data_IF_953491440645
#
_entry.id   IF_953491440645
#
_cell.length_a   1.000
_cell.length_b   1.000
_cell.length_c   1.000
_cell.angle_alpha   90.00
_cell.angle_beta   90.00
_cell.angle_gamma   90.00
#
_symmetry.space_group_name_H-M   'P 1'
#
loop_
_entity.id
_entity.type
_entity.pdbx_description
1 polymer ?
#
# COMPACT_ATOMS: atom_id res chain seq x y z
N UNK A 1 -19.71 68.91 56.56
CA UNK A 1 -18.69 69.95 55.87
C UNK A 1 -18.37 68.95 54.75
N UNK A 2 -18.47 67.98 53.72
CA UNK A 2 -18.74 67.61 52.35
C UNK A 2 -17.92 67.05 52.01
N UNK A 3 -17.58 65.59 51.88
CA UNK A 3 -17.26 65.24 50.81
C UNK A 3 -17.70 63.89 50.05
N UNK A 4 -18.76 64.30 49.47
CA UNK A 4 -19.49 63.09 48.81
C UNK A 4 -20.08 63.98 47.02
N UNK A 5 -18.98 63.71 46.56
CA UNK A 5 -19.06 64.11 45.00
C UNK A 5 -18.13 63.14 44.14
N UNK A 6 -17.86 62.21 43.99
CA UNK A 6 -17.33 61.88 42.64
C UNK A 6 -17.28 60.48 42.97
N UNK A 7 -18.54 59.83 42.58
CA UNK A 7 -18.47 58.64 41.51
C UNK A 7 -19.85 58.22 40.40
N UNK A 8 -20.09 58.78 39.64
CA UNK A 8 -21.13 58.22 39.03
C UNK A 8 -21.09 58.47 37.42
N UNK A 9 -19.72 57.61 36.61
CA UNK A 9 -19.51 57.28 35.17
C UNK A 9 -19.69 56.52 35.05
N UNK A 10 -20.81 56.53 34.34
CA UNK A 10 -21.42 55.08 33.94
C UNK A 10 -20.85 54.77 32.09
N UNK A 11 -20.06 53.63 32.87
CA UNK A 11 -19.46 53.02 31.37
C UNK A 11 -20.44 52.95 30.35
N UNK A 12 -20.32 53.29 29.38
CA UNK A 12 -21.14 52.36 27.87
C UNK A 12 -21.71 51.20 27.65
N UNK A 13 -22.50 50.91 28.04
CA UNK A 13 -23.14 49.05 27.88
C UNK A 13 -22.93 48.43 26.39
N UNK A 14 -22.32 49.58 25.73
CA UNK A 14 -21.59 48.43 24.37
C UNK A 14 -20.77 47.81 23.64
N UNK A 15 -19.68 48.15 24.62
CA UNK A 15 -18.30 48.42 24.24
C UNK A 15 -18.19 46.46 24.05
N UNK A 16 -18.69 45.70 24.89
CA UNK A 16 -18.92 44.14 25.60
C UNK A 16 -19.44 43.65 24.15
N UNK A 17 -20.77 44.23 23.59
CA UNK A 17 -21.24 43.44 22.60
C UNK A 17 -20.48 43.40 21.31
N UNK A 18 -19.51 44.62 21.33
CA UNK A 18 -18.65 44.57 19.99
C UNK A 18 -17.60 43.52 20.37
N UNK A 19 -16.53 43.50 21.15
CA UNK A 19 -15.94 43.02 21.28
C UNK A 19 -16.09 40.99 21.43
N UNK A 20 -17.38 40.89 22.07
CA UNK A 20 -18.00 39.21 21.48
C UNK A 20 -18.21 39.15 20.42
N UNK A 21 -18.55 39.90 19.32
CA UNK A 21 -19.19 39.39 18.03
C UNK A 21 -17.53 39.64 16.78
N UNK A 22 -16.63 40.29 17.94
CA UNK A 22 -15.09 39.91 17.01
C UNK A 22 -14.62 39.34 17.62
N UNK A 23 -14.66 38.73 18.33
CA UNK A 23 -14.15 37.29 18.97
C UNK A 23 -14.41 35.92 18.42
N UNK A 24 -15.27 36.14 18.42
CA UNK A 24 -16.62 34.73 17.50
C UNK A 24 -16.11 34.77 16.16
N UNK A 25 -16.23 36.07 15.12
CA UNK A 25 -15.99 36.18 13.85
C UNK A 25 -13.99 35.65 13.86
N UNK A 26 -13.03 35.63 14.94
CA UNK A 26 -11.94 35.36 14.82
C UNK A 26 -12.03 33.93 15.00
N UNK A 27 -12.70 33.33 15.54
CA UNK A 27 -12.62 31.79 16.01
C UNK A 27 -13.24 31.07 14.81
N UNK A 28 -14.53 31.50 13.79
CA UNK A 28 -14.59 31.22 12.54
C UNK A 28 -14.07 30.73 11.49
N UNK A 29 -12.86 31.68 11.51
CA UNK A 29 -11.42 31.62 10.62
C UNK A 29 -10.43 30.76 10.54
N UNK A 30 -10.33 30.01 12.21
CA UNK A 30 -9.66 29.06 12.55
C UNK A 30 -9.87 27.26 12.39
N UNK A 31 -11.43 27.62 11.93
CA UNK A 31 -12.46 26.16 11.89
C UNK A 31 -12.26 26.08 10.35
N UNK A 32 -11.78 26.79 9.09
CA UNK A 32 -11.36 26.24 8.20
C UNK A 32 -9.63 25.59 7.56
N UNK A 33 -9.92 23.87 8.57
CA UNK A 33 -8.97 22.79 8.50
C UNK A 33 -8.84 22.96 7.03
N UNK A 34 -7.62 23.08 6.39
CA UNK A 34 -7.16 22.66 5.01
C UNK A 34 -6.92 21.24 5.66
N UNK A 35 -7.77 20.39 5.34
CA UNK A 35 -7.65 19.09 5.18
C UNK A 35 -6.40 18.96 4.16
N UNK A 36 -5.03 18.73 4.71
CA UNK A 36 -3.97 18.68 3.54
C UNK A 36 -4.15 16.70 3.29
N UNK A 37 -4.36 16.43 2.19
CA UNK A 37 -4.24 14.84 1.94
C UNK A 37 -2.88 14.79 1.58
N UNK A 38 -1.87 14.22 2.52
CA UNK A 38 -1.16 13.86 2.31
C UNK A 38 -0.76 12.58 1.36
N UNK A 39 -0.75 12.54 0.22
CA UNK A 39 -1.18 11.54 -0.86
C UNK A 39 0.11 11.14 -0.54
N UNK A 40 0.77 9.70 -0.09
CA UNK A 40 2.11 9.88 0.04
C UNK A 40 1.97 9.04 -1.66
N UNK A 41 1.93 9.45 -2.54
CA UNK A 41 2.14 8.74 -4.11
C UNK A 41 3.97 8.41 -3.78
N UNK A 42 4.62 7.45 -3.32
CA UNK A 42 6.13 7.32 -3.57
C UNK A 42 6.34 6.69 -4.78
N UNK A 43 5.15 6.91 -6.32
CA UNK A 43 5.69 6.36 -7.50
C UNK A 43 6.25 7.50 -8.02
N UNK A 44 7.50 7.46 -8.34
CA UNK A 44 8.19 8.21 -9.22
C UNK A 44 7.68 7.79 -10.57
N UNK A 45 6.57 7.99 -11.14
CA UNK A 45 5.94 7.60 -12.59
C UNK A 45 6.25 8.64 -13.51
N UNK A 46 7.22 8.25 -14.42
CA UNK A 46 7.30 9.53 -15.69
C UNK A 46 6.28 9.60 -16.42
N UNK A 47 6.12 11.17 -16.62
CA UNK A 47 4.76 11.79 -17.03
C UNK A 47 4.18 11.04 -18.90
N UNK A 48 5.15 10.52 -19.15
CA UNK A 48 4.66 9.81 -20.56
C UNK A 48 4.12 8.34 -20.21
N UNK A 49 4.66 8.42 -19.22
CA UNK A 49 3.67 6.62 -18.41
C UNK A 49 2.53 6.98 -18.02
N UNK A 50 0.87 6.37 -18.69
CA UNK A 50 -0.23 6.52 -18.46
C UNK A 50 -0.74 5.06 -18.40
N UNK A 51 -0.39 4.01 -19.17
CA UNK A 51 -0.80 2.78 -19.01
C UNK A 51 0.10 1.26 -18.43
N UNK A 52 -0.60 0.54 -18.23
CA UNK A 52 0.33 -0.47 -17.53
C UNK A 52 -0.53 -1.60 -18.35
N UNK A 53 0.01 -2.88 -18.11
CA UNK A 53 -0.08 -3.95 -18.69
C UNK A 53 0.29 -5.63 -17.56
N UNK A 54 -1.00 -6.35 -17.39
CA UNK A 54 -0.83 -7.43 -16.74
C UNK A 54 -0.82 -9.01 -17.47
N UNK A 55 0.32 -9.28 -17.63
CA UNK A 55 -0.20 -10.48 -18.63
C UNK A 55 -0.31 -11.79 -17.04
N UNK A 56 -1.15 -12.39 -17.57
CA UNK A 56 -1.22 -14.13 -16.43
C UNK A 56 -0.51 -14.60 -16.65
N UNK A 57 0.02 -14.71 -14.80
CA UNK A 57 1.39 -15.11 -14.36
C UNK A 57 1.07 -16.62 -14.69
N UNK A 58 1.35 -17.43 -15.48
CA UNK A 58 1.37 -19.12 -15.16
C UNK A 58 1.90 -19.59 -14.18
N UNK A 59 1.45 -20.84 -13.21
CA UNK A 59 1.97 -21.48 -12.29
C UNK A 59 2.94 -22.67 -13.01
N UNK A 60 4.32 -22.33 -12.88
CA UNK A 60 5.12 -23.50 -13.82
C UNK A 60 5.78 -23.99 -12.16
N UNK A 61 5.47 -23.84 -10.60
CA UNK A 61 5.81 -24.21 -10.08
C UNK A 61 5.55 -26.16 -9.67
N UNK A 62 6.33 -26.90 -9.33
CA UNK A 62 5.97 -28.14 -9.07
C UNK A 62 4.57 -28.58 -8.45
N UNK A 63 4.07 -27.92 -7.17
CA UNK A 63 2.83 -27.72 -6.88
C UNK A 63 2.06 -26.82 -7.37
N UNK A 64 0.76 -27.25 -7.89
CA UNK A 64 -0.18 -26.45 -8.75
C UNK A 64 -1.21 -26.18 -7.85
N UNK A 65 -1.15 -25.04 -7.24
CA UNK A 65 -2.58 -24.63 -6.77
C UNK A 65 -2.94 -23.88 -8.08
N UNK A 66 -4.91 -23.54 -8.19
CA UNK A 66 -5.32 -23.46 -9.32
C UNK A 66 -5.61 -22.20 -9.33
N UNK A 67 -5.50 -21.52 -8.26
CA UNK A 67 -6.14 -20.31 -7.85
C UNK A 67 -5.42 -19.17 -7.28
N UNK A 68 -3.82 -19.63 -7.27
CA UNK A 68 -2.72 -18.91 -7.30
C UNK A 68 -2.15 -17.62 -8.60
N UNK A 69 -2.47 -18.50 -9.25
CA UNK A 69 -2.19 -17.62 -10.29
C UNK A 69 -3.19 -15.90 -10.74
N UNK A 70 -4.29 -16.95 -10.76
CA UNK A 70 -5.63 -15.92 -10.96
C UNK A 70 -5.16 -14.73 -9.78
N UNK A 71 -5.03 -15.20 -8.27
CA UNK A 71 -4.93 -14.67 -7.60
C UNK A 71 -3.93 -13.20 -7.51
N UNK A 72 -2.75 -14.10 -7.55
CA UNK A 72 -1.37 -13.13 -7.89
C UNK A 72 -1.74 -11.98 -8.73
N UNK A 73 -2.20 -12.58 -10.14
CA UNK A 73 -2.29 -12.06 -11.31
C UNK A 73 -3.42 -10.52 -10.99
N UNK A 74 -4.16 -11.10 -10.31
CA UNK A 74 -5.41 -9.77 -10.04
C UNK A 74 -4.64 -8.46 -8.77
N UNK A 75 -4.36 -9.42 -7.87
CA UNK A 75 -3.51 -8.67 -6.69
C UNK A 75 -2.60 -7.68 -6.95
N UNK A 76 -1.95 -7.73 -8.40
CA UNK A 76 -0.68 -6.77 -9.15
C UNK A 76 -1.67 -6.08 -9.95
N UNK A 77 -2.64 -6.27 -10.38
CA UNK A 77 -3.62 -5.35 -10.90
C UNK A 77 -3.77 -4.05 -10.31
N UNK A 78 -4.42 -4.76 -9.11
CA UNK A 78 -5.14 -3.77 -7.90
C UNK A 78 -3.94 -2.87 -7.05
N UNK A 79 -2.85 -3.59 -6.93
CA UNK A 79 -1.76 -3.07 -6.52
C UNK A 79 -1.09 -1.70 -7.43
N UNK A 80 -1.44 -2.04 -8.81
CA UNK A 80 -1.00 -1.11 -10.18
C UNK A 80 -1.83 0.08 -9.69
N UNK A 81 -3.17 -0.28 -9.87
CA UNK A 81 -3.95 0.99 -9.79
C UNK A 81 -4.22 1.77 -8.73
N UNK A 82 -4.16 0.96 -7.48
CA UNK A 82 -4.43 1.84 -6.10
C UNK A 82 -2.94 2.54 -5.69
N UNK A 83 -1.95 2.11 -5.82
CA UNK A 83 -0.37 2.71 -5.85
C UNK A 83 -0.47 3.88 -6.91
N UNK A 84 -0.61 4.03 -7.97
CA UNK A 84 -0.33 4.67 -9.23
C UNK A 84 -1.52 5.36 -10.26
N UNK A 85 -1.04 6.77 -10.70
CA UNK A 85 -2.11 6.97 -11.56
C UNK A 85 -2.91 6.20 -13.09
N UNK A 86 -1.70 4.93 -13.19
CA UNK A 86 -1.72 4.47 -14.40
C UNK A 86 -3.01 3.94 -14.76
N UNK A 87 -3.75 3.66 -15.89
CA UNK A 87 -4.66 2.57 -16.14
C UNK A 87 -4.46 1.05 -16.84
N UNK A 88 -5.26 0.38 -16.59
CA UNK A 88 -5.02 -1.22 -17.27
C UNK A 88 -4.99 -0.78 -18.59
N UNK A 89 -4.50 -1.70 -19.21
CA UNK A 89 -4.91 -1.53 -20.81
C UNK A 89 -4.69 -3.32 -21.22
N UNK A 90 -5.97 -3.14 -22.13
CA UNK A 90 -6.29 -4.63 -23.38
C UNK A 90 -5.30 -4.83 -24.01
N UNK A 91 -4.08 -5.32 -23.71
CA UNK A 91 -2.65 -5.51 -24.49
C UNK A 91 -1.86 -5.03 -24.19
N UNK A 92 -0.98 -4.33 -25.23
CA UNK A 92 0.45 -3.63 -24.66
C UNK A 92 0.02 -2.13 -24.40
N UNK A 93 0.76 -1.97 -22.71
CA UNK A 93 0.87 -0.60 -22.01
C UNK A 93 1.92 0.00 -22.24
N UNK A 94 2.27 1.38 -21.84
CA UNK A 94 3.43 2.22 -21.49
C UNK A 94 4.47 1.27 -20.99
N UNK A 95 3.70 0.56 -19.76
CA UNK A 95 4.70 -0.54 -19.28
C UNK A 95 4.05 -1.80 -19.01
N UNK A 96 4.83 -3.08 -19.29
CA UNK A 96 4.22 -4.24 -19.38
C UNK A 96 4.55 -5.03 -18.42
N UNK A 97 3.88 -5.70 -17.40
CA UNK A 97 3.95 -7.13 -15.98
C UNK A 97 3.86 -8.42 -17.04
N UNK A 98 4.90 -9.23 -17.26
CA UNK A 98 4.74 -10.81 -17.32
C UNK A 98 5.69 -11.61 -16.49
N UNK A 99 5.67 -13.09 -16.50
CA UNK A 99 5.89 -13.86 -15.91
C UNK A 99 6.04 -15.06 -15.08
N UNK A 100 5.65 -15.86 -14.14
CA UNK A 100 5.20 -16.73 -13.77
C UNK A 100 6.11 -17.09 -12.26
N UNK A 101 4.80 -17.93 -11.88
CA UNK A 101 5.44 -18.74 -10.61
C UNK A 101 6.01 -20.15 -10.43
N UNK A 102 7.45 -19.48 -10.03
CA UNK A 102 8.37 -20.83 -10.21
C UNK A 102 8.56 -21.39 -8.85
N UNK A 103 8.35 -21.22 -7.89
CA UNK A 103 8.14 -21.82 -6.71
C UNK A 103 7.10 -21.66 -6.08
N UNK A 104 6.39 -22.72 -5.18
CA UNK A 104 5.35 -22.73 -4.17
C UNK A 104 5.80 -24.27 -3.44
N UNK A 105 5.98 -24.50 -2.44
CA UNK A 105 6.28 -25.49 -1.95
C UNK A 105 6.56 -24.90 -0.25
N UNK A 106 6.43 -26.54 0.60
CA UNK A 106 6.26 -26.17 1.98
C UNK A 106 7.60 -26.80 2.37
N UNK A 107 8.46 -26.22 3.34
CA UNK A 107 9.87 -26.40 4.14
C UNK A 107 9.12 -26.86 5.26
N UNK A 108 10.03 -28.08 6.07
CA UNK A 108 9.82 -27.93 7.66
C UNK A 108 10.96 -27.34 8.06
N UNK A 109 11.12 -26.32 8.92
CA UNK A 109 12.05 -26.10 9.55
C UNK A 109 12.83 -26.81 10.55
N UNK A 110 13.95 -26.50 10.66
CA UNK A 110 14.55 -27.63 11.92
C UNK A 110 14.70 -27.58 12.93
N UNK A 111 14.32 -28.66 13.81
CA UNK A 111 13.60 -28.28 15.41
C UNK A 111 15.49 -28.34 15.74
N UNK A 112 15.41 -27.22 16.76
CA UNK A 112 16.55 -27.23 17.81
C UNK A 112 16.48 -28.04 18.80
N UNK A 113 17.34 -28.94 19.39
CA UNK A 113 16.96 -29.72 19.96
C UNK A 113 16.13 -29.34 21.21
N UNK A 114 15.87 -27.85 21.64
CA UNK A 114 14.65 -27.53 22.64
C UNK A 114 13.40 -26.68 22.62
N UNK A 115 13.26 -27.22 21.26
CA UNK A 115 11.77 -25.97 20.63
C UNK A 115 10.77 -27.32 21.00
N UNK A 116 10.10 -26.87 21.58
CA UNK A 116 8.64 -27.97 22.24
C UNK A 116 7.45 -27.83 20.87
N UNK A 117 7.80 -26.93 19.79
CA UNK A 117 6.94 -26.80 18.48
C UNK A 117 7.53 -27.12 17.09
N UNK A 118 7.68 -27.81 15.96
CA UNK A 118 7.70 -27.43 14.76
C UNK A 118 7.34 -26.61 13.97
N UNK A 119 8.02 -25.90 13.38
CA UNK A 119 7.35 -25.06 12.23
C UNK A 119 7.77 -24.78 10.60
N UNK A 120 6.45 -25.05 9.76
CA UNK A 120 6.72 -25.05 8.59
C UNK A 120 6.50 -23.75 7.77
N UNK A 121 7.31 -23.89 6.91
CA UNK A 121 7.68 -22.94 5.83
C UNK A 121 6.71 -23.02 4.41
N UNK A 122 6.04 -22.11 4.30
CA UNK A 122 5.62 -22.38 2.81
C UNK A 122 6.29 -20.79 2.15
N UNK A 123 7.08 -21.13 1.71
CA UNK A 123 7.98 -20.43 0.02
C UNK A 123 7.08 -19.87 -0.79
N UNK A 124 6.76 -19.01 -1.42
CA UNK A 124 6.32 -18.70 -3.31
C UNK A 124 7.53 -17.69 -3.20
N UNK A 125 7.52 -17.88 -4.78
CA UNK A 125 8.81 -17.23 -5.78
C UNK A 125 8.12 -17.10 -6.81
N UNK A 126 8.10 -15.63 -7.76
CA UNK A 126 7.41 -15.14 -8.89
C UNK A 126 8.72 -14.58 -9.56
N UNK A 127 9.27 -14.89 -10.26
CA UNK A 127 9.99 -14.48 -11.50
C UNK A 127 9.09 -13.42 -12.45
N UNK A 128 9.41 -11.97 -12.66
CA UNK A 128 8.84 -11.16 -13.11
C UNK A 128 9.61 -10.30 -14.42
N UNK A 129 8.98 -10.15 -15.38
CA UNK A 129 9.86 -9.07 -16.74
C UNK A 129 8.84 -7.81 -16.31
N UNK A 130 9.76 -6.75 -16.23
CA UNK A 130 8.95 -5.44 -16.55
C UNK A 130 9.81 -4.45 -17.86
N UNK A 131 8.83 -4.17 -18.66
CA UNK A 131 9.10 -3.87 -19.69
C UNK A 131 8.72 -2.56 -19.80
N UNK A 132 9.44 -1.30 -20.20
CA UNK A 132 9.09 0.02 -20.12
C UNK A 132 9.55 0.08 -21.63
N UNK A 133 8.00 0.55 -22.47
CA UNK A 133 8.45 0.65 -23.82
C UNK A 133 8.27 2.04 -24.01
N UNK A 134 8.50 3.15 -23.29
CA UNK A 134 8.37 4.67 -23.42
C UNK A 134 10.62 4.75 -23.12
N UNK A 135 10.97 3.71 -22.19
CA UNK A 135 12.35 3.82 -21.85
C UNK A 135 12.55 2.28 -21.35
N UNK A 136 13.19 1.80 -22.89
CA UNK A 136 13.37 0.41 -22.23
C UNK A 136 14.86 0.03 -22.01
N UNK A 137 15.92 1.08 -21.50
CA UNK A 137 16.66 1.07 -20.07
C UNK A 137 16.17 0.84 -19.40
N UNK A 138 15.00 0.90 -18.44
CA UNK A 138 14.62 1.03 -17.37
C UNK A 138 13.87 -0.29 -17.92
N UNK A 139 14.01 -1.07 -17.87
CA UNK A 139 13.12 -2.76 -18.34
C UNK A 139 14.54 -3.60 -17.62
N UNK A 140 13.22 -4.33 -16.76
CA UNK A 140 14.08 -5.57 -15.98
C UNK A 140 13.52 -6.65 -16.02
N UNK A 141 14.22 -7.73 -15.54
CA UNK A 141 13.95 -9.15 -14.84
C UNK A 141 14.36 -9.26 -12.88
N UNK A 142 13.55 -9.94 -12.75
CA UNK A 142 14.00 -9.96 -11.09
C UNK A 142 12.84 -11.59 -10.90
N UNK A 143 13.44 -11.80 -9.89
CA UNK A 143 13.23 -12.68 -9.16
C UNK A 143 12.16 -12.17 -7.61
N UNK A 144 11.28 -12.19 -6.83
CA UNK A 144 10.68 -11.95 -5.86
C UNK A 144 10.46 -13.18 -5.18
N UNK A 145 10.32 -13.58 -3.63
CA UNK A 145 10.22 -14.41 -2.75
C UNK A 145 9.55 -13.96 -1.81
N UNK A 146 8.76 -14.19 -1.11
CA UNK A 146 8.20 -14.13 0.22
C UNK A 146 7.68 -15.63 0.92
N UNK A 147 7.78 -15.42 2.35
CA UNK A 147 7.40 -16.54 2.81
C UNK A 147 6.62 -16.67 4.28
N UNK A 148 5.60 -17.13 4.77
CA UNK A 148 5.04 -17.58 6.21
C UNK A 148 5.22 -18.92 6.59
N UNK A 149 5.76 -18.80 8.32
CA UNK A 149 5.95 -19.65 9.30
C UNK A 149 4.62 -19.74 9.64
N UNK A 150 4.48 -21.15 9.83
CA UNK A 150 3.34 -22.01 10.72
C UNK A 150 3.61 -23.07 11.54
N UNK A 151 2.87 -23.58 12.35
CA UNK A 151 3.00 -24.95 13.14
C UNK A 151 2.62 -25.62 12.30
N UNK A 152 3.72 -26.78 12.26
CA UNK A 152 3.33 -28.08 11.50
C UNK A 152 2.50 -29.25 11.99
N UNK A 153 1.88 -28.98 13.26
CA UNK A 153 0.81 -29.28 13.48
C UNK A 153 -0.50 -28.78 12.99
N UNK A 154 -0.45 -27.82 12.38
CA UNK A 154 -2.16 -27.34 11.96
C UNK A 154 -2.14 -28.07 10.34
N UNK A 155 -3.09 -27.90 9.79
CA UNK A 155 -3.28 -28.71 8.41
C UNK A 155 -3.74 -27.52 7.37
N UNK A 156 -2.33 -26.89 6.43
CA UNK A 156 -2.08 -26.45 5.66
C UNK A 156 -3.46 -25.98 4.78
N UNK A 157 -3.80 -26.96 4.60
CA UNK A 157 -5.21 -26.29 3.59
C UNK A 157 -6.37 -25.63 4.49
N UNK A 158 -6.22 -25.19 5.93
CA UNK A 158 -7.18 -24.78 6.48
C UNK A 158 -6.59 -23.05 6.29
N UNK A 159 -5.63 -22.55 6.20
CA UNK A 159 -4.61 -21.58 6.23
C UNK A 159 -4.09 -21.35 5.12
N UNK A 160 -4.66 -22.02 4.46
CA UNK A 160 -3.66 -21.76 3.36
C UNK A 160 -3.33 -20.32 2.09
N UNK A 161 -5.25 -20.05 2.21
CA UNK A 161 -5.64 -18.74 1.68
C UNK A 161 -5.13 -17.58 2.54
N UNK A 162 -5.02 -17.75 3.79
CA UNK A 162 -4.62 -16.43 4.43
C UNK A 162 -3.16 -16.49 4.13
N UNK A 163 -2.43 -17.29 4.24
CA UNK A 163 -0.71 -17.44 4.02
C UNK A 163 -0.83 -16.71 2.95
N UNK A 164 -1.69 -17.17 1.89
CA UNK A 164 -1.24 -16.99 0.46
C UNK A 164 -1.46 -15.36 -0.05
N UNK A 165 -2.50 -14.72 1.15
CA UNK A 165 -2.98 -13.99 0.90
C UNK A 165 -1.63 -12.77 1.46
N UNK A 166 -1.36 -13.17 2.66
CA UNK A 166 -0.41 -12.05 2.89
C UNK A 166 1.38 -12.27 1.77
N UNK A 167 1.48 -13.62 1.44
CA UNK A 167 2.46 -13.16 0.52
C UNK A 167 2.05 -13.08 -0.52
N UNK A 168 1.03 -13.08 -1.14
CA UNK A 168 0.63 -11.83 -2.27
C UNK A 168 1.00 -10.87 -2.37
N UNK A 169 0.24 -10.31 -1.37
CA UNK A 169 0.36 -8.53 -0.61
C UNK A 169 2.23 -8.00 -0.68
N UNK A 170 2.55 -8.88 -0.34
CA UNK A 170 4.10 -8.99 0.13
C UNK A 170 5.01 -8.62 -1.33
N UNK A 171 4.71 -9.56 -2.58
CA UNK A 171 5.35 -9.84 -3.12
C UNK A 171 4.60 -8.70 -4.48
N UNK A 172 3.99 -8.37 -4.19
CA UNK A 172 3.42 -7.15 -5.13
C UNK A 172 3.59 -5.75 -4.45
N UNK A 173 3.59 -5.59 -3.51
CA UNK A 173 4.30 -4.17 -3.02
C UNK A 173 6.06 -4.49 -3.43
N UNK A 174 6.58 -5.42 -2.99
CA UNK A 174 7.96 -5.46 -4.02
C UNK A 174 8.01 -5.30 -5.34
N UNK A 175 7.22 -5.78 -6.08
CA UNK A 175 7.51 -5.38 -7.47
C UNK A 175 7.19 -4.37 -8.08
N UNK A 176 5.97 -3.63 -7.38
CA UNK A 176 5.36 -2.34 -7.27
C UNK A 176 6.74 -1.36 -7.24
N UNK A 177 7.22 -1.04 -5.58
CA UNK A 177 8.22 -0.73 -5.26
C UNK A 177 9.06 -0.53 -6.43
N UNK A 178 9.66 -1.72 -6.54
CA UNK A 178 10.96 -1.63 -7.82
C UNK A 178 10.50 -0.87 -8.64
N UNK A 179 8.96 -1.46 -9.44
CA UNK A 179 9.27 -0.49 -10.64
C UNK A 179 8.85 1.10 -10.66
N UNK A 180 8.28 1.46 -9.74
CA UNK A 180 7.41 2.45 -9.11
C UNK A 180 8.13 3.66 -8.39
N UNK A 181 9.58 2.95 -7.46
CA UNK A 181 9.44 3.69 -6.18
C UNK A 181 11.28 4.70 -6.39
N UNK A 182 11.48 5.55 -6.81
CA UNK A 182 12.59 5.49 -6.42
C UNK A 182 13.71 6.17 -5.42
N UNK A 183 14.43 4.81 -6.23
CA UNK A 183 15.84 4.47 -4.24
C UNK A 183 17.00 5.20 -3.86
#
# INVERSE_FOLDING_TARGET
MDKQFFLKQGFPGNISRWITGSLFSLILIFLGGCSVQMTFDGASIPENVNTASVQNFENKASYVNPVLSQNFTEALKDRIIDGSRLRLADGTGDVDFSGSITRYETEPLSIQSDAVSSETRLNVTIDVKYENNQDPDESWESSFSAHRDFPSNQNINAIEGELMEEIIEEITDNIFNKAFADW
#
